data_IF_260893250676
#
_entry.id   IF_260893250676
#
_cell.length_a   1.000
_cell.length_b   1.000
_cell.length_c   1.000
_cell.angle_alpha   90.00
_cell.angle_beta   90.00
_cell.angle_gamma   90.00
#
_symmetry.space_group_name_H-M   'P 1'
#
loop_
_entity.id
_entity.type
_entity.pdbx_description
1 polymer ?
#
# COMPACT_ATOMS: atom_id res chain seq x y z
N UNK A 1 -0.86 -21.32 36.93
CA UNK A 1 -0.34 -20.03 37.36
C UNK A 1 -1.33 -19.20 35.70
N UNK A 2 -1.92 -18.17 35.83
CA UNK A 2 -2.11 -17.94 34.65
C UNK A 2 -1.14 -16.53 34.81
N UNK A 3 -0.07 -16.65 33.40
CA UNK A 3 0.55 -15.72 33.43
C UNK A 3 0.19 -13.77 32.83
N UNK A 4 0.55 -13.79 33.88
CA UNK A 4 0.23 -12.02 34.02
C UNK A 4 0.67 -11.39 32.95
N UNK A 5 -0.07 -10.56 32.43
CA UNK A 5 0.68 -9.90 31.19
C UNK A 5 1.88 -8.44 31.08
N UNK A 6 2.97 -9.13 30.66
CA UNK A 6 4.33 -8.12 30.50
C UNK A 6 4.31 -6.89 30.66
N UNK A 7 4.22 -6.06 31.61
CA UNK A 7 3.97 -4.50 31.65
C UNK A 7 5.40 -4.57 30.65
N UNK A 8 4.82 -3.19 29.05
CA UNK A 8 5.59 -2.90 28.57
C UNK A 8 6.98 -2.50 28.92
N UNK A 9 7.86 -2.01 29.25
CA UNK A 9 9.13 -1.65 29.71
C UNK A 9 9.17 0.14 29.32
N UNK A 10 9.63 1.21 30.41
CA UNK A 10 9.63 2.19 30.32
C UNK A 10 10.63 2.69 28.85
N UNK A 11 11.37 1.70 28.27
CA UNK A 11 12.18 2.14 27.31
C UNK A 11 11.71 1.93 26.04
N UNK A 12 10.57 0.98 25.73
CA UNK A 12 9.92 0.50 24.63
C UNK A 12 8.57 1.62 24.35
N UNK A 13 8.22 1.68 25.59
CA UNK A 13 6.90 3.45 25.19
C UNK A 13 7.53 3.93 25.33
N UNK A 14 8.76 4.78 25.33
CA UNK A 14 9.36 6.12 24.72
C UNK A 14 9.86 5.66 23.59
N UNK A 15 10.14 4.56 23.08
CA UNK A 15 10.27 3.65 21.76
C UNK A 15 9.04 4.16 20.78
N UNK A 16 8.04 3.90 21.22
CA UNK A 16 6.61 3.50 20.48
C UNK A 16 5.67 5.00 20.55
N UNK A 17 5.96 6.12 21.88
CA UNK A 17 5.64 7.39 21.47
C UNK A 17 6.11 8.30 20.50
N UNK A 18 7.56 8.34 20.28
CA UNK A 18 8.20 8.85 19.22
C UNK A 18 7.87 8.55 17.90
N UNK A 19 7.61 6.90 17.86
CA UNK A 19 7.34 6.44 16.42
C UNK A 19 5.67 6.94 16.11
N UNK A 20 5.15 7.04 17.21
CA UNK A 20 3.94 7.86 16.92
C UNK A 20 3.71 8.75 16.57
N UNK A 21 4.37 9.98 17.43
CA UNK A 21 4.82 11.48 16.50
C UNK A 21 5.13 11.61 15.20
N UNK A 22 6.61 10.73 14.82
CA UNK A 22 6.98 10.46 13.78
C UNK A 22 6.13 10.24 12.71
N UNK A 23 5.15 9.23 13.15
CA UNK A 23 4.36 9.03 11.78
C UNK A 23 3.17 9.83 11.81
N UNK A 24 3.03 10.58 12.51
CA UNK A 24 1.68 11.72 13.04
C UNK A 24 1.95 12.39 11.85
N UNK A 25 3.61 12.87 12.54
CA UNK A 25 4.21 14.27 11.83
C UNK A 25 4.17 14.12 9.81
N UNK A 26 4.75 13.16 9.93
CA UNK A 26 5.04 13.02 8.55
C UNK A 26 4.04 12.43 8.07
N UNK A 27 2.80 11.80 8.08
CA UNK A 27 1.51 11.75 7.33
C UNK A 27 0.86 12.99 7.60
N UNK A 28 0.65 13.87 8.07
CA UNK A 28 -0.17 14.97 8.16
C UNK A 28 0.66 16.00 7.12
N UNK A 29 2.22 16.47 6.83
CA UNK A 29 3.16 17.11 6.31
C UNK A 29 2.61 16.33 4.53
N UNK A 30 3.04 15.01 4.26
CA UNK A 30 3.17 14.45 3.09
C UNK A 30 1.61 14.82 2.51
N UNK A 31 0.44 14.46 3.86
CA UNK A 31 -0.91 14.48 2.80
C UNK A 31 -1.06 15.97 2.66
N UNK A 32 -0.79 16.93 2.96
CA UNK A 32 -0.75 18.60 2.60
C UNK A 32 0.00 19.24 1.48
N UNK A 33 1.14 18.67 1.52
CA UNK A 33 2.56 19.07 0.77
C UNK A 33 2.35 18.37 -0.34
N UNK A 34 2.35 16.72 -0.29
CA UNK A 34 2.94 15.36 -1.03
C UNK A 34 4.45 15.72 -0.60
N UNK A 35 5.00 14.34 -0.99
CA UNK A 35 6.41 13.91 -0.65
C UNK A 35 7.32 15.04 -0.77
N UNK A 36 7.54 15.33 -2.55
CA UNK A 36 8.46 16.03 -2.92
C UNK A 36 8.37 17.60 -2.34
N UNK A 37 7.22 18.36 -1.66
CA UNK A 37 7.34 19.28 -0.98
C UNK A 37 8.18 19.36 0.58
N UNK A 38 8.16 17.99 0.68
CA UNK A 38 8.39 17.84 2.37
C UNK A 38 9.70 17.18 2.50
N UNK A 39 10.77 17.97 3.59
CA UNK A 39 11.93 17.60 3.80
C UNK A 39 11.98 16.60 5.06
N UNK A 40 12.97 15.68 5.72
CA UNK A 40 13.15 15.30 7.11
C UNK A 40 13.37 16.46 7.87
N UNK A 41 13.99 17.29 7.90
CA UNK A 41 14.17 18.16 8.79
C UNK A 41 12.69 18.90 9.08
N UNK A 42 11.64 19.31 8.46
CA UNK A 42 10.65 19.74 8.74
C UNK A 42 9.73 18.45 9.73
N UNK A 43 9.76 17.00 9.04
CA UNK A 43 9.26 16.13 9.91
C UNK A 43 9.45 16.22 11.36
N UNK A 44 10.82 16.03 11.64
CA UNK A 44 11.76 16.22 12.17
C UNK A 44 11.32 17.41 13.51
N UNK A 45 11.29 18.60 12.99
CA UNK A 45 11.21 19.43 14.16
C UNK A 45 9.33 19.50 14.19
N UNK A 46 8.31 19.38 13.46
CA UNK A 46 7.05 18.73 13.85
C UNK A 46 7.12 17.60 15.16
N UNK A 47 7.77 17.00 14.82
CA UNK A 47 7.46 15.87 15.77
C UNK A 47 8.47 15.85 16.87
N UNK A 48 8.97 17.31 16.95
CA UNK A 48 9.92 17.60 18.13
C UNK A 48 10.96 16.32 18.44
N UNK A 49 12.00 16.01 17.09
CA UNK A 49 12.83 15.41 17.37
C UNK A 49 14.06 15.69 16.96
N UNK A 50 15.52 15.51 16.78
CA UNK A 50 16.24 15.73 15.91
C UNK A 50 16.64 15.10 14.64
N UNK A 51 16.44 15.03 13.51
CA UNK A 51 17.10 14.37 12.65
C UNK A 51 17.81 13.28 12.54
N UNK A 52 18.74 12.87 13.51
CA UNK A 52 19.67 11.98 13.62
C UNK A 52 18.60 10.70 13.70
N UNK A 53 17.89 11.05 15.39
CA UNK A 53 16.83 10.59 15.91
C UNK A 53 15.97 10.28 14.61
N UNK A 54 14.94 10.88 14.06
CA UNK A 54 14.45 9.80 12.71
C UNK A 54 14.85 8.66 12.15
N UNK A 55 16.26 9.22 11.23
CA UNK A 55 16.61 7.92 10.74
C UNK A 55 17.09 7.14 11.64
N UNK A 56 16.77 7.03 12.47
CA UNK A 56 16.94 5.35 13.75
C UNK A 56 15.85 4.88 13.24
N UNK A 57 14.51 5.37 12.58
CA UNK A 57 13.32 4.81 12.31
C UNK A 57 12.98 4.42 10.87
N UNK A 58 13.40 5.69 10.28
CA UNK A 58 13.36 5.47 8.65
C UNK A 58 14.53 6.34 8.12
N UNK A 59 15.44 5.38 7.15
CA UNK A 59 17.06 5.88 6.84
C UNK A 59 16.93 6.61 5.63
N UNK A 60 16.08 6.98 5.10
CA UNK A 60 15.75 7.71 4.29
C UNK A 60 13.94 8.61 3.96
N UNK A 61 14.10 9.31 3.52
CA UNK A 61 12.36 9.90 2.90
C UNK A 61 11.60 9.09 2.17
N UNK A 62 12.19 8.00 1.36
CA UNK A 62 11.33 7.14 0.90
C UNK A 62 10.84 6.23 2.13
N UNK A 63 12.17 5.55 2.30
CA UNK A 63 11.32 4.52 3.85
C UNK A 63 10.60 5.43 4.84
N UNK A 64 10.46 6.69 5.30
CA UNK A 64 9.87 7.44 5.79
C UNK A 64 8.20 7.07 5.26
N UNK A 65 8.42 7.67 3.54
CA UNK A 65 6.52 7.53 3.06
C UNK A 65 6.32 6.21 3.08
N UNK A 66 7.14 5.04 3.30
CA UNK A 66 6.97 3.79 3.44
C UNK A 66 5.91 3.51 4.93
N UNK A 67 6.62 3.80 6.03
CA UNK A 67 6.61 3.90 7.27
C UNK A 67 4.90 4.37 7.21
N UNK A 68 4.61 5.62 6.89
CA UNK A 68 3.28 6.15 6.98
C UNK A 68 2.14 5.54 5.80
N UNK A 69 2.32 4.78 4.65
CA UNK A 69 1.90 4.54 3.62
C UNK A 69 1.09 3.06 3.90
N UNK A 70 2.18 2.10 4.31
CA UNK A 70 2.01 0.80 4.74
C UNK A 70 0.67 0.83 5.25
N UNK A 71 0.30 0.94 6.24
CA UNK A 71 -0.77 1.19 7.59
C UNK A 71 -2.17 0.97 6.09
N UNK A 72 -2.37 2.66 5.43
CA UNK A 72 -3.33 2.58 4.84
C UNK A 72 -3.76 1.44 3.41
N UNK A 73 -1.93 1.20 3.10
CA UNK A 73 -2.56 0.15 2.03
C UNK A 73 -3.23 -1.02 2.16
N UNK A 74 -2.54 -1.48 3.29
CA UNK A 74 -3.16 -2.48 4.55
C UNK A 74 -4.28 -2.32 4.78
N UNK A 75 -5.13 -1.54 5.53
CA UNK A 75 -6.56 -0.98 5.17
C UNK A 75 -6.84 -1.49 4.45
N UNK A 76 -6.77 -0.67 3.16
CA UNK A 76 -7.26 -0.71 1.80
C UNK A 76 -7.62 -2.47 1.81
N UNK A 77 -6.68 -3.32 1.50
CA UNK A 77 -6.82 -4.14 1.20
C UNK A 77 -7.36 -5.33 1.94
N UNK A 78 -7.29 -4.97 3.27
CA UNK A 78 -8.27 -5.65 4.16
C UNK A 78 -10.06 -5.59 3.85
N UNK A 79 -10.03 -3.67 3.29
CA UNK A 79 -11.54 -3.67 2.83
C UNK A 79 -12.21 -4.37 1.69
N UNK A 80 -11.08 -4.18 0.76
CA UNK A 80 -11.30 -4.47 -0.36
C UNK A 80 -11.35 -6.23 -0.55
N UNK A 81 -11.22 -6.99 0.43
CA UNK A 81 -10.87 -8.22 0.62
C UNK A 81 -12.17 -8.69 1.61
N UNK A 82 -12.73 -8.17 2.33
CA UNK A 82 -13.83 -7.90 2.93
C UNK A 82 -15.12 -7.64 1.61
N UNK A 83 -14.99 -6.60 1.15
CA UNK A 83 -15.84 -6.36 0.08
C UNK A 83 -16.40 -8.02 -0.91
N UNK A 84 -15.12 -8.61 -1.12
CA UNK A 84 -14.90 -8.82 -2.20
C UNK A 84 -15.49 -10.36 -1.92
N UNK A 85 -15.84 -10.73 -1.23
CA UNK A 85 -16.90 -11.90 -0.11
C UNK A 85 -17.86 -12.10 -0.73
N UNK A 86 -18.54 -11.07 -0.65
CA UNK A 86 -19.65 -10.30 -0.70
C UNK A 86 -20.31 -10.59 -2.35
N UNK A 87 -19.41 -11.15 -2.95
CA UNK A 87 -19.68 -10.67 -4.82
C UNK A 87 -19.11 -12.01 -5.77
N UNK A 88 -20.04 -12.67 -6.05
CA UNK A 88 -20.01 -14.13 -6.57
C UNK A 88 -19.06 -13.60 -7.52
N UNK A 89 -19.04 -12.64 -8.78
CA UNK A 89 -18.42 -12.16 -10.22
C UNK A 89 -16.69 -12.20 -9.94
N UNK A 90 -16.39 -13.31 -10.81
CA UNK A 90 -15.01 -12.98 -10.62
C UNK A 90 -14.12 -11.60 -10.62
N UNK A 91 -14.61 -10.83 -12.07
CA UNK A 91 -14.21 -9.74 -12.20
C UNK A 91 -14.27 -8.46 -11.54
N UNK A 92 -15.94 -8.36 -10.70
CA UNK A 92 -15.97 -7.85 -9.94
C UNK A 92 -15.66 -7.84 -8.38
N UNK A 93 -15.24 -8.99 -8.06
CA UNK A 93 -14.75 -9.56 -6.59
C UNK A 93 -13.02 -8.77 -6.63
N UNK A 94 -12.36 -9.01 -7.86
CA UNK A 94 -11.12 -8.62 -8.20
C UNK A 94 -11.16 -7.18 -8.16
N UNK A 95 -12.13 -6.22 -8.71
CA UNK A 95 -12.64 -4.86 -8.54
C UNK A 95 -12.94 -4.43 -7.31
N UNK A 96 -13.58 -5.14 -6.82
CA UNK A 96 -13.90 -4.94 -5.19
C UNK A 96 -12.51 -4.38 -4.47
N UNK A 97 -11.37 -5.19 -4.71
CA UNK A 97 -9.73 -5.20 -4.16
C UNK A 97 -9.31 -4.21 -4.47
N UNK A 98 -9.53 -3.94 -5.76
CA UNK A 98 -8.85 -2.95 -6.71
C UNK A 98 -9.12 -1.55 -6.44
N UNK A 99 -10.59 -1.25 -6.02
CA UNK A 99 -11.29 0.01 -5.80
C UNK A 99 -10.55 0.70 -4.59
N UNK A 100 -10.74 0.43 -3.18
CA UNK A 100 -9.88 0.54 -2.22
C UNK A 100 -8.25 1.24 -2.36
N UNK A 101 -7.74 0.69 -2.90
CA UNK A 101 -6.05 0.12 -3.31
C UNK A 101 -6.04 1.72 -4.38
N UNK A 102 -6.72 1.89 -5.46
CA UNK A 102 -6.58 3.13 -6.05
C UNK A 102 -6.95 4.35 -5.32
N UNK A 103 -8.18 4.23 -5.03
CA UNK A 103 -8.39 5.46 -4.09
C UNK A 103 -7.55 5.86 -3.21
N UNK A 104 -7.25 5.00 -2.06
CA UNK A 104 -6.16 5.75 -1.16
C UNK A 104 -4.62 5.86 -1.47
N UNK A 105 -4.00 5.16 -3.10
CA UNK A 105 -2.88 5.52 -3.86
C UNK A 105 -3.35 7.00 -4.14
N UNK A 106 -4.59 7.09 -4.86
CA UNK A 106 -5.16 8.73 -5.12
C UNK A 106 -5.22 9.52 -4.27
N UNK A 107 -5.28 9.28 -2.86
CA UNK A 107 -5.72 10.87 -2.22
C UNK A 107 -4.42 11.85 -2.51
N UNK A 108 -3.33 11.41 -2.80
CA UNK A 108 -2.11 12.13 -2.97
C UNK A 108 -1.24 11.87 -3.82
N UNK A 109 -1.50 11.99 -5.25
CA UNK A 109 -1.18 11.73 -6.59
C UNK A 109 0.12 11.45 -6.25
N UNK A 110 1.06 12.57 -5.92
CA UNK A 110 2.74 12.44 -5.80
C UNK A 110 3.55 11.41 -4.71
N UNK A 111 2.76 11.19 -3.98
CA UNK A 111 2.98 10.62 -2.67
C UNK A 111 2.46 8.55 -2.98
N UNK A 112 1.38 8.86 -3.70
CA UNK A 112 1.02 7.44 -4.40
C UNK A 112 2.14 6.81 -5.33
N UNK A 113 2.63 7.96 -6.37
CA UNK A 113 3.60 7.49 -7.16
C UNK A 113 4.90 7.10 -6.54
N UNK A 114 5.15 7.91 -5.63
CA UNK A 114 6.35 7.68 -5.02
C UNK A 114 6.39 6.57 -4.25
N UNK A 115 5.44 5.86 -3.66
CA UNK A 115 5.43 4.77 -2.48
C UNK A 115 5.91 3.31 -3.82
N UNK A 116 4.84 3.67 -5.48
CA UNK A 116 5.09 2.80 -5.78
C UNK A 116 6.87 2.89 -6.55
N UNK A 117 6.93 3.84 -6.57
CA UNK A 117 8.51 4.03 -7.13
C UNK A 117 9.80 3.70 -5.94
N UNK A 118 9.05 3.79 -4.81
CA UNK A 118 10.01 3.11 -3.43
C UNK A 118 9.76 1.75 -3.75
N UNK A 119 8.92 1.41 -4.24
CA UNK A 119 8.70 -0.37 -4.28
C UNK A 119 9.52 -1.20 -5.11
N UNK A 120 9.76 -0.13 -6.95
CA UNK A 120 10.05 -0.77 -7.40
C UNK A 120 11.75 -0.94 -7.61
N UNK A 121 12.20 0.28 -6.87
CA UNK A 121 14.11 0.96 -6.94
C UNK A 121 14.56 0.87 -5.54
N UNK A 122 13.52 0.95 -4.26
CA UNK A 122 13.93 0.73 -2.70
C UNK A 122 15.11 -0.18 -2.33
N UNK A 123 15.50 -0.15 -1.52
CA UNK A 123 16.42 -1.05 -0.87
C UNK A 123 15.52 -1.98 -0.09
N UNK A 124 15.44 -3.09 -0.61
CA UNK A 124 14.65 -4.34 0.16
C UNK A 124 15.03 -5.06 0.77
N UNK A 125 16.14 -4.14 2.03
CA UNK A 125 16.57 -4.94 3.44
C UNK A 125 16.00 -3.71 4.20
N UNK A 126 15.47 -3.15 3.73
CA UNK A 126 14.79 -1.62 4.85
C UNK A 126 13.63 -2.50 5.10
N UNK A 127 13.08 -2.24 6.43
CA UNK A 127 11.39 -2.79 7.22
C UNK A 127 10.45 -2.43 6.71
N UNK A 128 10.72 -1.13 6.42
CA UNK A 128 9.39 -1.08 5.86
C UNK A 128 8.50 -0.86 4.12
N UNK A 129 9.67 -1.10 3.48
CA UNK A 129 9.79 -1.64 1.96
C UNK A 129 9.40 -3.42 2.01
N UNK A 130 10.60 -4.09 2.64
CA UNK A 130 9.64 -5.63 2.92
C UNK A 130 8.28 -5.64 3.59
N UNK A 131 7.83 -4.44 3.72
CA UNK A 131 6.19 -4.72 4.59
C UNK A 131 5.48 -4.31 3.02
N UNK A 132 5.75 -3.13 2.57
CA UNK A 132 5.19 -2.60 1.32
C UNK A 132 5.37 -4.14 -0.25
N UNK A 133 6.55 -4.76 0.30
CA UNK A 133 6.55 -5.79 -1.16
C UNK A 133 5.42 -7.12 -0.09
N UNK A 134 5.40 -7.26 0.63
CA UNK A 134 4.52 -8.41 1.48
C UNK A 134 2.49 -7.84 1.27
N UNK A 135 2.56 -6.35 0.96
CA UNK A 135 1.09 -6.28 0.74
C UNK A 135 1.06 -6.39 -0.59
N UNK A 136 2.04 -6.38 -1.91
CA UNK A 136 1.93 -6.76 -2.58
C UNK A 136 1.65 -8.03 -3.20
N UNK A 137 2.43 -9.21 -2.64
CA UNK A 137 2.45 -10.10 -2.52
C UNK A 137 0.44 -11.47 -1.74
N UNK A 138 0.39 -10.28 -0.82
CA UNK A 138 -0.69 -10.46 -0.35
C UNK A 138 -1.98 -10.18 -0.97
N UNK A 139 -1.66 -9.06 -2.38
CA UNK A 139 -2.75 -8.64 -2.93
C UNK A 139 -2.94 -9.67 -4.46
N UNK A 140 -1.59 -10.07 -4.40
CA UNK A 140 -1.59 -11.31 -5.80
C UNK A 140 -2.35 -12.52 -5.41
N UNK A 141 -2.00 -12.63 -4.11
CA UNK A 141 -2.75 -14.11 -3.52
C UNK A 141 -3.97 -13.98 -3.46
N UNK A 142 -5.04 -12.36 -3.24
CA UNK A 142 -6.52 -12.33 -3.17
C UNK A 142 -6.42 -12.43 -4.19
N UNK A 143 -6.26 -11.88 -5.50
CA UNK A 143 -6.83 -11.52 -6.59
C UNK A 143 -6.71 -13.36 -6.98
N UNK A 144 -5.65 -14.37 -6.84
CA UNK A 144 -5.53 -15.35 -6.99
C UNK A 144 -6.90 -16.48 -6.68
N UNK A 145 -6.95 -16.18 -5.34
CA UNK A 145 -7.79 -17.30 -4.52
C UNK A 145 -9.51 -16.68 -5.30
N UNK A 146 -9.59 -15.22 -5.71
CA UNK A 146 -11.02 -15.03 -6.62
C UNK A 146 -11.01 -15.62 -7.87
N UNK A 147 -9.96 -15.50 -8.57
CA UNK A 147 -9.95 -16.09 -9.52
C UNK A 147 -10.16 -17.78 -9.60
N UNK A 148 -10.17 -18.34 -8.65
CA UNK A 148 -10.47 -19.55 -8.71
C UNK A 148 -11.51 -20.38 -8.61
N UNK A 149 -12.37 -18.98 -7.73
CA UNK A 149 -13.58 -19.39 -8.10
C UNK A 149 -14.90 -19.94 -9.14
N UNK A 150 -13.92 -19.14 -10.30
CA UNK A 150 -14.19 -20.09 -11.44
C UNK A 150 -13.81 -21.26 -11.92
N UNK A 151 -14.23 -22.53 -12.01
CA UNK A 151 -13.63 -23.67 -11.80
C UNK A 151 -13.22 -24.14 -13.43
N UNK A 152 -13.03 -23.33 -14.32
CA UNK A 152 -12.46 -23.38 -15.55
C UNK A 152 -11.40 -22.49 -15.62
N UNK A 153 -10.17 -22.15 -14.31
CA UNK A 153 -9.20 -21.26 -14.30
C UNK A 153 -8.55 -22.38 -13.09
N UNK A 154 -7.33 -22.87 -13.50
CA UNK A 154 -6.93 -24.03 -12.53
C UNK A 154 -5.15 -22.78 -11.77
N UNK A 155 -5.14 -23.22 -10.89
CA UNK A 155 -3.93 -22.59 -10.02
C UNK A 155 -2.71 -21.99 -10.90
N UNK A 156 -2.46 -22.62 -11.67
CA UNK A 156 -1.31 -22.55 -12.32
C UNK A 156 -1.60 -20.60 -12.98
N UNK A 157 -2.99 -20.60 -13.70
CA UNK A 157 -3.30 -19.61 -14.34
C UNK A 157 -3.50 -18.87 -14.10
N UNK A 158 -4.63 -19.23 -12.63
CA UNK A 158 -4.98 -18.06 -11.57
C UNK A 158 -3.75 -17.11 -10.63
N UNK A 159 -2.51 -17.91 -10.66
CA UNK A 159 -1.41 -17.15 -9.90
C UNK A 159 -0.95 -16.04 -11.26
N UNK A 160 -0.49 -16.79 -12.46
CA UNK A 160 -0.45 -16.05 -13.49
C UNK A 160 -0.95 -14.93 -14.16
N UNK A 161 -2.69 -15.12 -13.72
CA UNK A 161 -3.43 -13.60 -14.41
C UNK A 161 -3.61 -12.92 -13.06
N UNK A 162 -3.54 -13.52 -11.81
CA UNK A 162 -3.36 -12.26 -10.41
C UNK A 162 -1.92 -11.46 -10.80
N UNK A 163 -1.11 -12.25 -11.02
CA UNK A 163 0.12 -11.32 -11.24
C UNK A 163 0.15 -10.58 -11.94
N UNK A 164 -0.57 -10.52 -13.51
CA UNK A 164 -0.86 -9.58 -14.51
C UNK A 164 -1.61 -8.67 -14.15
N UNK A 165 -2.66 -8.83 -13.52
CA UNK A 165 -3.53 -7.81 -12.73
C UNK A 165 -2.93 -6.85 -12.08
N UNK A 166 -2.54 -7.58 -10.46
CA UNK A 166 -1.46 -6.56 -10.06
C UNK A 166 -0.45 -5.54 -10.52
N UNK A 167 0.07 -6.37 -12.21
CA UNK A 167 0.93 -5.67 -12.68
C UNK A 167 0.27 -4.12 -13.54
N UNK A 168 -0.87 -4.41 -13.95
CA UNK A 168 -2.38 -3.97 -14.65
C UNK A 168 -2.33 -2.45 -13.98
N UNK A 169 -3.06 -2.84 -12.41
CA UNK A 169 -2.78 -2.12 -11.79
C UNK A 169 -1.91 -0.88 -11.13
N UNK A 170 -0.92 -1.89 -10.63
CA UNK A 170 0.68 -1.09 -10.64
C UNK A 170 0.80 0.31 -11.69
N UNK A 171 1.13 -0.57 -12.90
CA UNK A 171 1.37 0.10 -14.15
C UNK A 171 0.32 1.65 -14.17
N UNK A 172 -1.09 1.38 -14.07
CA UNK A 172 -2.13 2.13 -14.05
C UNK A 172 -1.74 3.31 -13.25
N UNK A 173 -1.46 2.92 -11.91
CA UNK A 173 -1.42 3.76 -10.74
C UNK A 173 -0.01 4.78 -11.28
N UNK A 174 0.90 4.22 -11.23
CA UNK A 174 2.22 4.39 -11.49
C UNK A 174 2.87 5.67 -12.16
N UNK A 175 2.22 5.35 -13.21
CA UNK A 175 2.29 5.88 -15.28
C UNK A 175 2.35 7.26 -14.85
N UNK A 176 3.28 7.97 -15.56
CA UNK A 176 3.14 9.38 -15.77
C UNK A 176 2.04 9.99 -16.48
N UNK A 177 1.28 9.18 -17.36
CA UNK A 177 0.67 9.09 -18.56
C UNK A 177 -1.08 9.27 -17.70
N UNK A 178 -1.09 9.03 -16.71
CA UNK A 178 -2.14 8.82 -16.09
C UNK A 178 -2.25 9.67 -14.65
N UNK A 179 -1.64 10.66 -14.19
CA UNK A 179 -1.20 11.74 -13.26
C UNK A 179 -2.23 12.20 -13.11
N UNK A 180 -2.87 12.97 -14.34
CA UNK A 180 -4.52 13.86 -14.12
C UNK A 180 -5.99 13.24 -14.87
N UNK A 181 -5.47 11.71 -14.52
CA UNK A 181 -6.60 10.66 -14.39
C UNK A 181 -7.61 10.67 -13.17
N UNK A 182 -9.10 10.85 -13.17
CA UNK A 182 -9.52 10.10 -12.01
C UNK A 182 -9.67 9.18 -11.25
N UNK A 183 -10.07 8.59 -10.23
CA UNK A 183 -10.22 7.16 -9.86
C UNK A 183 -10.91 6.65 -10.31
N UNK A 184 -12.19 6.79 -11.43
CA UNK A 184 -13.33 6.29 -11.64
C UNK A 184 -12.67 5.85 -13.16
N UNK A 185 -11.81 7.07 -13.49
CA UNK A 185 -11.02 6.65 -15.22
C UNK A 185 -10.02 5.49 -14.93
N UNK A 186 -9.37 5.66 -13.82
CA UNK A 186 -8.10 4.22 -13.47
C UNK A 186 -8.73 2.78 -13.81
N UNK A 187 -9.97 2.76 -12.55
CA UNK A 187 -10.82 1.82 -12.28
C UNK A 187 -11.22 0.93 -13.35
N UNK A 188 -12.19 2.16 -14.25
CA UNK A 188 -12.54 1.58 -16.19
C UNK A 188 -11.71 1.02 -16.18
N UNK A 189 -10.36 1.80 -16.52
CA UNK A 189 -9.12 1.14 -17.95
C UNK A 189 -8.81 -0.34 -16.94
N UNK A 190 -8.12 -0.03 -15.76
CA UNK A 190 -7.99 -1.41 -15.08
C UNK A 190 -9.14 -2.57 -15.32
N UNK A 191 -10.11 -2.13 -15.46
CA UNK A 191 -11.75 -3.53 -15.16
C UNK A 191 -11.56 -3.56 -16.96
N UNK A 192 -11.34 -2.88 -17.96
CA UNK A 192 -11.50 -3.60 -19.29
C UNK A 192 -10.21 -3.98 -19.66
N UNK A 193 -9.33 -4.10 -19.24
CA UNK A 193 -7.82 -4.92 -19.08
C UNK A 193 -7.92 -5.99 -18.70
N UNK A 194 -8.60 -6.35 -17.00
CA UNK A 194 -9.03 -7.51 -16.35
C UNK A 194 -9.52 -8.37 -17.15
N UNK A 195 -11.01 -7.78 -17.76
CA UNK A 195 -11.85 -8.22 -18.27
C UNK A 195 -11.18 -9.23 -19.78
N UNK A 196 -10.61 -8.23 -20.50
CA UNK A 196 -10.14 -8.90 -21.29
C UNK A 196 -9.38 -10.14 -21.43
N UNK A 197 -8.56 -10.66 -20.05
CA UNK A 197 -7.70 -11.13 -19.77
C UNK A 197 -8.15 -13.44 -19.31
N UNK A 198 -10.38 -12.42 -18.99
CA UNK A 198 -11.13 -13.90 -17.96
C UNK A 198 -11.54 -14.44 -19.54
N UNK A 199 -11.97 -16.16 -19.50
CA UNK A 199 -12.71 -16.67 -20.58
C UNK A 199 -13.51 -16.21 -20.33
N UNK A 200 -14.40 -15.97 -21.51
CA UNK A 200 -15.82 -16.06 -21.95
C UNK A 200 -16.88 -16.66 -21.81
#
# INVERSE_FOLDING_TARGET
MPTAPQRVGRRERNKQEKLDRITAAASELFAEHGVDEVTTQQIADKADIGTGTLFLYAKNKGELLLLVQNSTYAEALVEGKAAAEEVPGVLDAVMAIIGPVVACNRKQIDNGRTYLREMVFGDPAEPHHREALSLTVQTEEAFAAILQRDQRIDAETAATLAHVASAVMFISMAATVNIGRTVDEILDEIRGQIQALLPR
#
